data_IF_585597350428
#
_entry.id   IF_585597350428
#
_cell.length_a   1.000
_cell.length_b   1.000
_cell.length_c   1.000
_cell.angle_alpha   90.00
_cell.angle_beta   90.00
_cell.angle_gamma   90.00
#
_symmetry.space_group_name_H-M   'P 1'
#
loop_
_entity.id
_entity.type
_entity.pdbx_description
1 polymer ?
#
# COMPACT_ATOMS: atom_id res chain seq x y z
N UNK A 1 44.47 11.99 39.02
CA UNK A 1 43.30 11.57 37.71
C UNK A 1 44.08 10.20 36.57
N UNK A 2 44.19 9.35 37.04
CA UNK A 2 43.81 8.40 35.97
C UNK A 2 43.37 6.73 36.62
N UNK A 3 42.58 6.72 36.44
CA UNK A 3 42.27 5.47 36.47
C UNK A 3 41.73 4.66 35.36
N UNK A 4 43.11 4.30 35.43
CA UNK A 4 43.32 3.04 33.91
C UNK A 4 43.83 1.64 34.22
N UNK A 5 43.10 1.00 33.79
CA UNK A 5 43.34 -1.01 33.47
C UNK A 5 43.20 -1.61 35.00
N UNK A 6 42.17 -1.57 34.95
CA UNK A 6 41.87 -2.83 36.29
C UNK A 6 40.38 -3.54 35.96
N UNK A 7 40.22 -4.26 34.40
CA UNK A 7 39.08 -4.82 34.02
C UNK A 7 39.92 -6.04 33.29
N UNK A 8 41.05 -6.42 32.51
CA UNK A 8 41.21 -7.46 31.53
C UNK A 8 41.52 -8.68 32.47
N UNK A 9 41.98 -8.77 33.74
CA UNK A 9 43.33 -9.83 34.44
C UNK A 9 42.33 -10.87 35.15
N UNK A 10 41.25 -10.81 35.27
CA UNK A 10 40.09 -12.00 35.96
C UNK A 10 39.78 -12.76 34.83
N UNK A 11 39.02 -12.16 33.67
CA UNK A 11 38.06 -12.24 32.72
C UNK A 11 39.32 -13.94 31.80
N UNK A 12 40.46 -12.79 31.71
CA UNK A 12 41.78 -13.61 31.46
C UNK A 12 41.66 -15.28 31.77
N UNK A 13 41.86 -15.12 33.50
CA UNK A 13 42.15 -16.13 34.09
C UNK A 13 40.87 -17.22 34.19
N UNK A 14 39.86 -16.70 34.14
CA UNK A 14 38.24 -17.19 34.16
C UNK A 14 38.27 -18.17 32.97
N UNK A 15 38.53 -17.67 31.24
CA UNK A 15 38.44 -17.82 30.36
C UNK A 15 39.48 -19.08 29.81
N UNK A 16 40.94 -18.27 30.75
CA UNK A 16 41.79 -19.28 30.60
C UNK A 16 41.54 -20.71 31.40
N UNK A 17 40.79 -20.72 32.55
CA UNK A 17 40.91 -22.11 33.54
C UNK A 17 39.66 -23.09 32.85
N UNK A 18 38.44 -22.09 32.42
CA UNK A 18 37.35 -22.70 31.54
C UNK A 18 38.10 -23.46 30.28
N UNK A 19 38.92 -22.95 29.58
CA UNK A 19 39.51 -23.37 28.22
C UNK A 19 40.37 -24.63 28.74
N UNK A 20 41.23 -24.46 29.64
CA UNK A 20 41.58 -25.47 30.75
C UNK A 20 41.23 -26.56 30.97
N UNK A 21 40.21 -26.23 31.40
CA UNK A 21 39.46 -27.36 32.09
C UNK A 21 38.58 -28.46 31.30
N UNK A 22 38.32 -27.66 30.01
CA UNK A 22 37.44 -28.08 28.96
C UNK A 22 38.66 -28.79 27.86
N UNK A 23 39.70 -28.21 27.90
CA UNK A 23 40.68 -29.04 26.60
C UNK A 23 40.40 -30.25 26.81
N UNK A 24 40.69 -31.35 27.47
CA UNK A 24 40.19 -32.51 27.27
C UNK A 24 38.80 -32.81 26.73
N UNK A 25 38.47 -32.48 27.25
CA UNK A 25 36.85 -32.35 26.39
C UNK A 25 36.69 -32.32 25.34
N UNK A 26 37.09 -31.06 24.56
CA UNK A 26 37.04 -30.18 23.39
C UNK A 26 38.11 -31.23 22.51
N UNK A 27 39.07 -31.98 22.61
CA UNK A 27 40.03 -32.57 22.39
C UNK A 27 39.25 -33.66 22.00
N UNK A 28 38.39 -34.22 22.91
CA UNK A 28 37.74 -35.83 22.34
C UNK A 28 36.27 -35.12 22.03
N UNK A 29 36.12 -34.40 21.76
CA UNK A 29 34.39 -33.94 21.18
C UNK A 29 34.50 -33.05 20.20
N UNK A 30 36.14 -32.00 19.83
CA UNK A 30 36.21 -31.11 19.02
C UNK A 30 35.55 -31.63 17.82
N UNK A 31 36.53 -32.32 16.89
CA UNK A 31 35.56 -32.98 15.74
C UNK A 31 34.18 -33.28 15.77
N UNK A 32 33.24 -33.78 16.28
CA UNK A 32 31.74 -34.02 16.67
C UNK A 32 31.48 -32.43 16.59
N UNK A 33 32.06 -31.52 17.58
CA UNK A 33 31.59 -30.52 17.33
C UNK A 33 31.57 -29.36 16.52
N UNK A 34 32.40 -29.70 15.28
CA UNK A 34 32.39 -29.17 14.33
C UNK A 34 32.13 -29.67 13.08
N UNK A 35 31.68 -30.86 13.12
CA UNK A 35 30.67 -31.86 12.17
C UNK A 35 28.88 -31.15 12.60
N UNK A 36 28.60 -30.80 13.84
CA UNK A 36 27.65 -30.60 14.20
C UNK A 36 27.32 -29.16 14.00
N UNK A 37 28.43 -28.22 14.50
CA UNK A 37 28.31 -26.67 13.98
C UNK A 37 28.44 -26.41 12.19
N UNK A 38 28.86 -27.73 11.57
CA UNK A 38 28.69 -27.47 9.52
C UNK A 38 27.26 -28.43 9.23
N UNK A 39 26.76 -29.22 10.01
CA UNK A 39 25.44 -29.45 9.81
C UNK A 39 24.57 -28.25 9.91
N UNK A 40 24.45 -27.66 11.58
CA UNK A 40 23.55 -26.62 11.52
C UNK A 40 23.73 -25.29 10.50
N UNK A 41 24.84 -25.45 10.59
CA UNK A 41 25.16 -24.12 9.08
C UNK A 41 24.54 -24.45 7.67
N UNK A 42 24.37 -25.93 7.28
CA UNK A 42 24.29 -26.35 5.95
C UNK A 42 22.55 -26.48 6.23
N UNK A 43 22.27 -26.73 7.58
CA UNK A 43 21.12 -26.98 7.49
C UNK A 43 19.77 -25.33 7.56
N UNK A 44 21.02 -24.77 8.11
CA UNK A 44 20.50 -23.50 8.07
C UNK A 44 20.41 -22.50 6.65
N UNK A 45 21.69 -22.68 5.96
CA UNK A 45 21.78 -22.28 4.26
C UNK A 45 20.81 -23.19 3.45
N UNK A 46 20.51 -24.06 3.57
CA UNK A 46 19.25 -24.87 3.24
C UNK A 46 17.78 -24.65 3.14
N UNK A 47 17.78 -23.78 4.53
CA UNK A 47 16.57 -23.41 5.07
C UNK A 47 16.55 -21.91 4.53
N UNK A 48 17.49 -21.14 4.28
CA UNK A 48 17.40 -19.46 3.83
C UNK A 48 17.74 -19.65 2.48
N UNK A 49 18.10 -20.55 2.00
CA UNK A 49 17.86 -20.70 -0.03
C UNK A 49 16.53 -21.28 -0.55
N UNK A 50 16.15 -22.38 0.33
CA UNK A 50 14.13 -22.79 0.15
C UNK A 50 13.06 -21.82 0.14
N UNK A 51 13.77 -20.74 1.52
CA UNK A 51 13.08 -19.77 2.01
C UNK A 51 13.10 -18.21 1.37
N UNK A 52 13.62 -18.57 -0.05
CA UNK A 52 13.82 -17.18 -0.62
C UNK A 52 13.26 -16.80 -2.03
N UNK A 53 12.03 -15.79 -1.61
CA UNK A 53 11.46 -15.63 -3.02
C UNK A 53 12.55 -15.27 -3.56
N UNK A 54 11.77 -15.76 -5.37
CA UNK A 54 12.48 -15.01 -6.28
C UNK A 54 12.27 -13.52 -6.77
N UNK A 55 13.72 -12.34 -7.23
CA UNK A 55 13.21 -11.40 -7.20
C UNK A 55 12.23 -11.18 -8.15
N UNK A 56 11.65 -10.00 -8.38
CA UNK A 56 10.72 -9.66 -9.54
C UNK A 56 11.38 -9.24 -10.32
N UNK A 57 11.24 -9.90 -11.68
CA UNK A 57 11.66 -9.26 -13.42
C UNK A 57 11.40 -8.15 -13.49
N UNK A 58 12.39 -7.42 -14.44
CA UNK A 58 11.84 -5.87 -14.89
C UNK A 58 10.69 -5.76 -15.76
N UNK A 59 10.27 -6.84 -16.59
CA UNK A 59 8.99 -7.69 -16.98
C UNK A 59 7.41 -7.07 -16.16
N UNK A 60 8.07 -7.99 -15.11
CA UNK A 60 6.81 -7.95 -13.93
C UNK A 60 6.45 -6.82 -13.54
N UNK A 61 7.78 -6.06 -12.87
CA UNK A 61 7.74 -4.70 -12.34
C UNK A 61 7.00 -3.95 -13.35
N UNK A 62 6.86 -3.71 -14.71
CA UNK A 62 6.73 -3.25 -15.91
C UNK A 62 5.31 -3.29 -15.84
N UNK A 63 4.66 -4.31 -15.65
CA UNK A 63 3.24 -5.19 -15.68
C UNK A 63 2.17 -4.32 -14.60
N UNK A 64 2.90 -4.31 -13.29
CA UNK A 64 2.25 -3.39 -12.13
C UNK A 64 2.28 -2.28 -12.28
N UNK A 65 3.49 -1.43 -12.97
CA UNK A 65 3.31 -0.11 -13.05
C UNK A 65 2.20 0.70 -14.07
N UNK A 66 2.13 -0.33 -14.92
CA UNK A 66 1.49 0.15 -16.51
C UNK A 66 -0.29 -0.14 -15.70
N UNK A 67 -0.63 -0.98 -14.51
CA UNK A 67 -2.04 -1.54 -14.08
C UNK A 67 -2.38 -0.56 -13.84
N UNK A 68 -3.39 -0.12 -13.77
CA UNK A 68 -4.79 0.70 -13.90
C UNK A 68 -6.32 0.51 -13.33
N UNK A 69 -6.73 -1.22 -13.88
CA UNK A 69 -7.62 -1.05 -13.55
C UNK A 69 -7.43 -3.03 -12.60
N UNK A 70 -8.42 -2.99 -12.18
CA UNK A 70 -8.48 -4.19 -11.11
C UNK A 70 -8.23 -5.64 -11.82
N UNK A 71 -8.55 -5.87 -13.27
CA UNK A 71 -8.15 -6.80 -13.90
C UNK A 71 -6.68 -7.01 -14.52
N UNK A 72 -6.39 -5.84 -14.40
CA UNK A 72 -4.72 -5.53 -15.24
C UNK A 72 -3.99 -5.77 -13.77
N UNK A 73 -4.43 -5.38 -12.36
CA UNK A 73 -3.82 -5.87 -11.42
C UNK A 73 -4.03 -7.66 -11.28
N UNK A 74 -4.71 -7.79 -11.39
CA UNK A 74 -4.99 -8.88 -11.44
C UNK A 74 -3.92 -10.59 -12.51
N UNK A 75 -3.59 -9.27 -13.50
CA UNK A 75 -2.93 -10.57 -14.68
C UNK A 75 -1.66 -9.88 -14.02
N UNK A 76 -0.83 -8.85 -13.87
CA UNK A 76 -0.24 -8.96 -12.62
C UNK A 76 0.32 -9.41 -11.93
N UNK A 77 -0.59 -9.97 -10.93
CA UNK A 77 -0.01 -11.14 -10.12
C UNK A 77 -0.24 -12.48 -10.37
N UNK A 78 -0.83 -12.96 -11.31
CA UNK A 78 -1.07 -13.85 -12.39
C UNK A 78 0.79 -14.36 -12.67
N UNK A 79 1.29 -13.02 -13.51
CA UNK A 79 2.47 -13.32 -14.15
C UNK A 79 3.68 -13.46 -12.99
N UNK A 80 3.35 -12.74 -12.09
CA UNK A 80 4.30 -12.63 -10.78
C UNK A 80 4.18 -13.53 -9.94
N UNK A 81 3.42 -14.52 -9.61
CA UNK A 81 3.25 -15.52 -8.58
C UNK A 81 4.38 -15.73 -7.47
N UNK A 82 4.71 -15.56 -6.40
CA UNK A 82 5.40 -15.90 -5.06
C UNK A 82 6.46 -14.73 -5.58
N UNK A 83 6.36 -13.83 -5.94
CA UNK A 83 7.49 -12.59 -5.97
C UNK A 83 6.39 -11.47 -4.67
N UNK A 84 7.23 -10.39 -4.21
CA UNK A 84 6.38 -9.45 -3.55
C UNK A 84 5.61 -8.15 -4.62
N UNK A 85 6.08 -8.40 -6.11
CA UNK A 85 5.74 -7.52 -7.02
C UNK A 85 4.30 -7.87 -7.39
N UNK A 86 4.04 -9.56 -7.22
CA UNK A 86 2.67 -10.25 -7.67
C UNK A 86 1.77 -9.91 -6.00
N UNK A 87 2.34 -9.55 -5.18
CA UNK A 87 1.79 -9.63 -3.42
C UNK A 87 1.05 -8.06 -3.77
N UNK A 88 2.05 -7.56 -4.15
CA UNK A 88 1.08 -6.06 -4.54
C UNK A 88 0.32 -5.53 -5.53
N UNK A 89 0.59 -6.55 -6.26
CA UNK A 89 -0.20 -6.63 -7.45
C UNK A 89 -1.90 -6.71 -6.76
N UNK A 90 -1.80 -7.77 -6.53
CA UNK A 90 -3.15 -8.85 -5.46
C UNK A 90 -3.41 -7.84 -4.79
N UNK A 91 -3.23 -7.12 -4.27
CA UNK A 91 -3.21 -6.20 -2.95
C UNK A 91 -3.62 -5.18 -3.54
N UNK A 92 -3.21 -4.42 -4.72
CA UNK A 92 -4.17 -3.36 -5.67
C UNK A 92 -5.72 -3.81 -6.42
N UNK A 93 -5.72 -5.08 -6.77
CA UNK A 93 -6.70 -5.65 -7.18
C UNK A 93 -7.56 -5.74 -6.41
N UNK A 94 -7.46 -6.16 -5.25
CA UNK A 94 -8.53 -6.33 -3.91
C UNK A 94 -8.78 -4.42 -3.51
N UNK A 95 -7.97 -4.17 -3.43
CA UNK A 95 -8.22 -2.21 -2.67
C UNK A 95 -9.25 -1.41 -4.07
N UNK A 96 -8.83 -2.08 -5.51
CA UNK A 96 -9.53 -0.94 -6.66
C UNK A 96 -10.85 -1.91 -6.51
N UNK A 97 -11.06 -2.96 -6.07
CA UNK A 97 -12.44 -3.52 -6.57
C UNK A 97 -13.07 -3.15 -4.94
N UNK A 98 -12.66 -2.93 -4.22
CA UNK A 98 -13.32 -2.66 -2.70
C UNK A 98 -13.59 -0.96 -3.01
N UNK A 99 -12.65 -0.58 -3.73
CA UNK A 99 -13.56 0.97 -3.92
C UNK A 99 -14.24 1.33 -5.09
N UNK A 100 -14.43 0.37 -6.19
CA UNK A 100 -15.43 0.17 -7.26
C UNK A 100 -16.55 -0.26 -6.27
N UNK A 101 -16.67 -1.09 -6.01
CA UNK A 101 -17.81 -1.89 -4.30
C UNK A 101 -18.59 -0.85 -4.03
N UNK A 102 -17.72 0.12 -3.18
CA UNK A 102 -18.11 1.58 -1.89
C UNK A 102 -18.53 1.83 -3.51
N UNK A 103 -18.02 2.54 -3.98
CA UNK A 103 -19.00 3.72 -5.14
C UNK A 103 -20.48 3.11 -5.63
N UNK A 104 -20.17 1.58 -6.29
CA UNK A 104 -20.81 0.87 -6.89
C UNK A 104 -22.59 0.84 -6.07
N UNK A 105 -22.37 0.64 -4.28
CA UNK A 105 -23.31 0.16 -3.20
C UNK A 105 -24.01 1.50 -3.47
N UNK A 106 -23.49 2.69 -3.84
CA UNK A 106 -25.06 4.25 -3.58
C UNK A 106 -25.57 4.12 -5.08
N UNK A 107 -25.45 3.29 -6.20
CA UNK A 107 -25.35 3.74 -7.84
C UNK A 107 -26.32 2.44 -8.29
N UNK A 108 -25.58 1.42 -8.26
CA UNK A 108 -25.79 0.17 -8.28
C UNK A 108 -25.75 -0.97 -7.28
N UNK A 109 -26.90 -1.67 -6.35
CA UNK A 109 -26.22 -2.00 -5.05
C UNK A 109 -26.09 -3.41 -5.46
N UNK A 110 -26.87 -4.52 -6.42
CA UNK A 110 -26.38 -5.58 -7.10
C UNK A 110 -24.49 -5.69 -7.37
N UNK A 111 -24.69 -4.89 -8.14
CA UNK A 111 -22.72 -4.76 -8.69
C UNK A 111 -21.98 -4.29 -7.27
N UNK A 112 -22.32 -3.40 -6.93
CA UNK A 112 -21.65 -3.38 -5.44
C UNK A 112 -21.31 -4.54 -4.46
N UNK A 113 -22.99 -5.45 -4.19
CA UNK A 113 -22.81 -6.66 -3.84
C UNK A 113 -21.36 -7.78 -4.20
N UNK A 114 -21.40 -7.68 -5.52
CA UNK A 114 -20.54 -8.51 -6.28
C UNK A 114 -19.19 -8.21 -6.55
N UNK A 115 -19.14 -7.09 -6.20
CA UNK A 115 -17.86 -6.49 -6.22
C UNK A 115 -17.30 -6.25 -4.94
N UNK A 116 -18.01 -6.54 -3.83
CA UNK A 116 -17.33 -6.27 -2.43
C UNK A 116 -17.28 -8.52 -2.44
N UNK A 117 -17.83 -8.94 -2.69
CA UNK A 117 -17.40 -10.33 -2.93
C UNK A 117 -16.47 -10.59 -3.27
N UNK A 118 -16.26 -10.19 -4.85
CA UNK A 118 -14.91 -10.24 -4.87
C UNK A 118 -13.72 -9.61 -4.60
N UNK A 119 -13.62 -8.21 -3.91
CA UNK A 119 -12.85 -8.23 -3.05
C UNK A 119 -12.18 -9.00 -2.03
N UNK A 120 -13.20 -9.52 -1.23
CA UNK A 120 -13.03 -10.65 -0.24
C UNK A 120 -12.15 -11.17 -0.35
N UNK A 121 -12.53 -12.39 -1.11
CA UNK A 121 -12.18 -13.41 -2.17
C UNK A 121 -10.65 -13.13 -2.33
N UNK A 122 -10.13 -12.29 -3.22
CA UNK A 122 -8.87 -11.67 -3.17
C UNK A 122 -8.33 -11.49 -2.00
N UNK A 123 -8.83 -10.79 -0.94
CA UNK A 123 -8.28 -10.41 0.06
C UNK A 123 -8.16 -11.79 0.81
N UNK A 124 -8.69 -12.61 0.73
CA UNK A 124 -8.48 -13.72 1.89
C UNK A 124 -7.60 -14.77 0.94
N UNK A 125 -7.22 -14.61 -0.39
CA UNK A 125 -6.40 -14.98 -1.43
C UNK A 125 -4.76 -14.27 -0.66
N UNK A 126 -4.84 -13.47 -0.19
CA UNK A 126 -3.33 -12.85 -0.50
C UNK A 126 -3.16 -13.09 1.32
N UNK A 127 -4.32 -13.21 2.40
CA UNK A 127 -4.44 -13.69 3.62
C UNK A 127 -3.37 -15.15 3.67
N UNK A 128 -3.74 -16.21 3.24
CA UNK A 128 -3.97 -17.23 2.94
C UNK A 128 -2.04 -17.68 2.35
N UNK A 129 -1.54 -16.61 1.59
CA UNK A 129 0.01 -16.77 1.03
C UNK A 129 0.69 -16.66 1.90
N UNK A 130 1.84 -17.69 2.22
CA UNK A 130 2.87 -17.84 3.06
C UNK A 130 3.78 -16.30 3.58
N UNK A 131 4.25 -15.52 2.68
CA UNK A 131 5.16 -14.61 2.46
C UNK A 131 4.74 -13.65 2.09
N UNK A 132 3.82 -12.49 3.24
CA UNK A 132 3.29 -11.20 3.17
C UNK A 132 4.03 -10.23 3.82
N UNK A 133 4.85 -8.97 3.40
CA UNK A 133 5.39 -7.88 3.83
C UNK A 133 4.60 -7.39 4.75
N UNK A 134 5.23 -6.87 5.67
CA UNK A 134 4.34 -6.08 7.14
C UNK A 134 3.49 -5.08 6.90
N UNK A 135 3.74 -4.18 5.45
CA UNK A 135 2.97 -2.93 4.81
C UNK A 135 2.03 -3.90 3.90
N UNK A 136 2.18 -5.02 3.19
CA UNK A 136 0.97 -5.91 2.92
C UNK A 136 -0.40 -6.53 3.58
N UNK A 137 0.15 -7.08 4.86
CA UNK A 137 -0.34 -7.27 5.72
C UNK A 137 -1.24 -6.20 6.71
N UNK A 138 -0.53 -4.82 7.38
CA UNK A 138 -1.53 -3.91 7.23
C UNK A 138 -2.47 -3.51 6.62
N UNK A 139 -2.36 -3.37 5.01
CA UNK A 139 -3.30 -2.64 3.90
C UNK A 139 -4.12 -4.14 3.65
N UNK A 140 -4.22 -4.88 4.17
CA UNK A 140 -4.93 -6.25 4.07
C UNK A 140 -5.99 -6.36 5.35
N UNK A 141 -5.55 -6.17 6.27
CA UNK A 141 -6.47 -5.90 7.65
C UNK A 141 -7.13 -4.40 7.62
N UNK A 142 -6.99 -3.80 6.92
CA UNK A 142 -7.71 -2.10 6.98
C UNK A 142 -9.04 -2.45 5.67
N UNK A 143 -8.30 -3.15 4.44
CA UNK A 143 -8.91 -3.38 3.94
C UNK A 143 -10.70 -4.43 4.25
N UNK A 144 -9.95 -5.13 4.68
CA UNK A 144 -10.86 -6.44 5.54
C UNK A 144 -12.16 -5.79 6.48
N UNK A 145 -11.21 -4.72 7.50
CA UNK A 145 -12.35 -4.12 8.27
C UNK A 145 -13.27 -3.05 7.59
N UNK A 146 -12.92 -2.54 6.57
CA UNK A 146 -14.02 -1.95 5.52
C UNK A 146 -14.85 -2.62 4.87
N UNK A 147 -14.49 -3.84 4.44
CA UNK A 147 -15.27 -4.92 3.80
C UNK A 147 -16.48 -5.26 5.18
N UNK A 148 -15.85 -5.35 6.13
CA UNK A 148 -17.00 -5.73 7.78
C UNK A 148 -17.61 -4.44 7.21
N UNK A 149 -17.43 -3.63 7.59
CA UNK A 149 -18.41 -2.28 8.01
C UNK A 149 -19.10 -2.16 6.85
N UNK A 150 -18.81 -2.34 5.35
CA UNK A 150 -20.00 -2.16 3.92
C UNK A 150 -21.05 -3.32 4.14
N UNK A 151 -20.22 -4.51 4.97
CA UNK A 151 -21.47 -4.87 5.00
C UNK A 151 -22.33 -5.08 6.00
N UNK A 152 -22.28 -4.18 7.08
CA UNK A 152 -22.63 -4.12 8.19
C UNK A 152 -23.87 -3.29 8.65
N UNK A 153 -25.13 -4.03 8.61
CA UNK A 153 -26.54 -3.40 8.59
C UNK A 153 -27.14 -2.90 9.70
N UNK A 154 -26.21 -2.73 10.91
CA UNK A 154 -26.10 -2.03 12.20
C UNK A 154 -26.60 -3.14 13.03
N UNK A 155 -27.32 -4.19 13.11
CA UNK A 155 -27.30 -5.16 14.20
C UNK A 155 -26.08 -5.48 14.63
N UNK A 156 -26.21 -5.57 16.17
CA UNK A 156 -25.08 -6.03 17.38
C UNK A 156 -23.98 -7.00 16.68
N UNK A 157 -24.60 -8.20 16.05
CA UNK A 157 -23.58 -9.08 15.40
C UNK A 157 -22.71 -8.59 14.21
N UNK A 158 -23.16 -7.79 13.12
CA UNK A 158 -22.50 -7.13 12.54
C UNK A 158 -21.49 -5.96 12.23
N UNK A 159 -21.96 -5.36 13.68
CA UNK A 159 -21.37 -4.52 14.56
C UNK A 159 -19.78 -5.14 14.88
N UNK A 160 -20.41 -5.97 15.83
CA UNK A 160 -19.41 -6.43 16.51
C UNK A 160 -18.00 -7.00 15.54
N UNK A 161 -18.50 -7.71 14.37
CA UNK A 161 -17.55 -7.80 13.19
C UNK A 161 -16.64 -6.77 12.73
N UNK A 162 -17.46 -6.07 12.83
CA UNK A 162 -16.42 -4.72 12.11
C UNK A 162 -15.60 -4.18 12.82
N UNK A 163 -16.04 -4.37 14.04
CA UNK A 163 -15.18 -3.47 15.52
C UNK A 163 -14.15 -4.62 15.29
N UNK A 164 -14.50 -5.70 15.59
CA UNK A 164 -13.01 -6.87 15.71
C UNK A 164 -12.42 -6.83 14.64
N UNK A 165 -12.68 -6.53 13.61
CA UNK A 165 -12.14 -6.29 12.40
C UNK A 165 -10.96 -5.31 12.55
N UNK A 166 -11.85 -3.33 12.59
CA UNK A 166 -11.10 -3.01 12.75
C UNK A 166 -9.71 -2.83 14.57
N UNK A 167 -10.11 -3.79 15.57
CA UNK A 167 -9.57 -3.82 16.21
C UNK A 167 -8.07 -4.86 15.79
N UNK A 168 -8.13 -5.87 15.08
CA UNK A 168 -7.21 -6.42 14.77
C UNK A 168 -6.14 -5.84 13.83
N UNK A 169 -6.59 -4.34 13.51
CA UNK A 169 -5.51 -3.40 12.59
C UNK A 169 -4.63 -2.56 13.96
N UNK A 170 -5.27 -2.61 14.42
CA UNK A 170 -4.83 -1.15 16.20
C UNK A 170 -3.46 -2.73 16.86
N UNK A 171 -4.28 -3.98 17.19
CA UNK A 171 -3.38 -4.58 18.05
C UNK A 171 -2.14 -5.33 17.13
N UNK A 172 -2.33 -5.51 15.94
CA UNK A 172 -1.52 -5.92 14.75
C UNK A 172 0.04 -5.00 14.41
N UNK A 173 -0.47 -3.89 14.26
CA UNK A 173 0.33 -2.80 14.09
C UNK A 173 -0.10 -1.25 15.45
N UNK A 174 0.37 -1.54 15.99
CA UNK A 174 0.25 -0.33 17.43
C UNK A 174 1.32 0.70 17.09
N UNK A 175 2.24 0.39 16.00
CA UNK A 175 3.46 1.79 15.52
C UNK A 175 2.96 2.37 14.89
N UNK A 176 1.70 2.10 13.68
CA UNK A 176 1.64 2.27 12.76
C UNK A 176 0.07 3.48 13.09
N UNK A 177 1.09 4.83 13.93
CA UNK A 177 -0.12 5.16 14.90
C UNK A 177 -1.36 6.30 13.47
N UNK A 178 -1.03 6.39 12.57
CA UNK A 178 -1.89 6.62 11.57
C UNK A 178 -3.11 5.70 10.85
N UNK A 179 -2.64 4.33 10.97
CA UNK A 179 -3.95 3.59 10.84
C UNK A 179 -4.33 3.30 12.27
N UNK A 180 -3.57 3.26 13.56
CA UNK A 180 -4.22 2.74 14.61
C UNK A 180 -5.07 4.01 15.20
N UNK A 181 -5.33 4.84 14.84
CA UNK A 181 -6.14 5.96 15.09
C UNK A 181 -7.25 6.02 14.34
N UNK A 182 -6.81 5.63 13.43
CA UNK A 182 -7.82 5.53 11.71
C UNK A 182 -8.77 4.43 12.74
N UNK A 183 -8.42 3.27 13.26
CA UNK A 183 -9.37 2.20 13.63
C UNK A 183 -9.95 2.24 14.66
N UNK A 184 -9.61 3.67 15.59
CA UNK A 184 -9.85 3.69 16.97
C UNK A 184 -11.08 4.29 16.95
N UNK A 185 -11.02 5.42 15.57
CA UNK A 185 -12.05 6.23 14.99
C UNK A 185 -13.22 5.63 15.01
N UNK A 186 -13.20 4.62 14.08
CA UNK A 186 -13.99 3.76 13.36
C UNK A 186 -14.67 2.76 14.34
N UNK A 187 -13.73 2.65 15.12
CA UNK A 187 -14.36 1.62 16.44
C UNK A 187 -15.41 2.58 17.23
N UNK A 188 -14.92 3.47 17.69
CA UNK A 188 -16.02 4.40 18.41
C UNK A 188 -17.11 5.36 17.79
N UNK A 189 -17.36 5.35 16.26
CA UNK A 189 -17.86 5.47 15.40
C UNK A 189 -19.03 4.39 15.65
N UNK A 190 -18.78 2.99 14.97
CA UNK A 190 -19.65 2.19 15.27
C UNK A 190 -20.21 1.53 16.15
N UNK A 191 -19.92 2.01 17.29
CA UNK A 191 -20.83 1.90 18.75
C UNK A 191 -22.09 2.86 18.80
N UNK A 192 -21.91 3.97 17.90
CA UNK A 192 -22.56 4.89 18.26
C UNK A 192 -23.88 4.40 18.07
N UNK A 193 -24.99 4.70 17.96
CA UNK A 193 -26.27 4.46 17.85
C UNK A 193 -27.08 5.04 16.49
N UNK A 194 -26.35 6.12 16.90
CA UNK A 194 -26.93 7.13 14.71
C UNK A 194 -26.03 6.22 13.81
N UNK A 195 -24.48 5.48 14.25
CA UNK A 195 -24.07 5.12 13.56
C UNK A 195 -24.49 3.62 13.05
N UNK A 196 -24.89 2.90 13.53
CA UNK A 196 -25.90 1.73 13.70
C UNK A 196 -27.01 1.98 12.79
N UNK A 197 -27.92 3.26 12.87
CA UNK A 197 -29.15 3.27 12.76
C UNK A 197 -28.91 3.85 10.97
N UNK A 198 -27.66 4.55 10.61
CA UNK A 198 -27.39 4.83 9.27
C UNK A 198 -27.27 3.54 8.95
N UNK A 199 -26.55 2.44 8.77
CA UNK A 199 -26.29 1.56 8.79
C UNK A 199 -27.24 0.28 8.19
N UNK A 200 -28.27 0.50 9.17
CA UNK A 200 -29.47 -0.32 8.90
C UNK A 200 -30.38 0.56 7.82
N UNK A 201 -30.47 1.31 7.57
CA UNK A 201 -30.92 2.19 7.11
C UNK A 201 -29.93 2.14 5.87
N UNK A 202 -28.72 2.42 5.54
CA UNK A 202 -28.43 2.53 4.08
C UNK A 202 -28.42 0.81 3.75
N UNK A 203 -28.82 -0.40 4.37
CA UNK A 203 -28.85 -1.63 3.77
C UNK A 203 -30.17 -1.90 3.56
N UNK A 204 -31.28 -1.14 3.34
CA UNK A 204 -32.65 -1.16 3.26
C UNK A 204 -32.60 -0.50 1.83
N UNK A 205 -31.58 0.55 1.30
CA UNK A 205 -31.23 0.60 -0.04
C UNK A 205 -31.61 0.25 -1.24
N UNK A 206 -31.74 0.17 -2.20
CA UNK A 206 -31.69 -0.85 -3.53
C UNK A 206 -31.44 0.48 -4.68
N UNK A 207 -30.29 1.27 -4.74
CA UNK A 207 -30.24 2.08 -5.69
C UNK A 207 -30.14 1.50 -7.22
N UNK A 208 -30.95 1.58 -8.33
CA UNK A 208 -30.57 0.98 -9.81
C UNK A 208 -29.63 2.34 -10.19
N UNK A 209 -29.01 1.35 -11.61
CA UNK A 209 -28.51 2.36 -12.55
C UNK A 209 -29.83 3.47 -13.46
N UNK A 210 -29.18 4.78 -13.53
CA UNK A 210 -30.76 5.50 -14.13
C UNK A 210 -30.79 4.56 -15.55
N UNK A 211 -32.19 4.49 -16.04
CA UNK A 211 -32.23 3.95 -17.12
C UNK A 211 -31.04 5.40 -17.61
N UNK A 212 -30.93 4.80 -18.73
CA UNK A 212 -29.61 5.46 -19.68
C UNK A 212 -31.19 6.39 -20.30
N UNK A 213 -31.18 7.63 -20.03
CA UNK A 213 -31.50 8.34 -20.58
C UNK A 213 -30.95 8.89 -21.83
N UNK A 214 -31.97 8.60 -22.97
CA UNK A 214 -31.32 8.16 -24.66
C UNK A 214 -30.10 9.32 -24.52
N UNK A 215 -28.63 9.09 -24.89
CA UNK A 215 -27.73 10.23 -25.57
C UNK A 215 -28.11 11.81 -25.40
N UNK A 216 -27.81 12.81 -24.03
CA UNK A 216 -28.08 14.05 -24.13
C UNK A 216 -28.38 14.49 -26.21
N UNK A 217 -30.01 14.88 -26.11
CA UNK A 217 -30.20 15.31 -27.41
C UNK A 217 -28.95 16.09 -28.51
N UNK A 218 -28.21 16.49 -27.66
CA UNK A 218 -27.33 17.11 -28.78
C UNK A 218 -26.35 16.28 -29.24
N UNK A 219 -26.77 14.87 -29.66
CA UNK A 219 -25.83 13.96 -30.37
C UNK A 219 -26.29 14.28 -31.64
N UNK A 220 -25.60 13.57 -32.82
CA UNK A 220 -25.29 14.04 -33.99
C UNK A 220 -26.78 13.50 -34.75
N UNK A 221 -27.07 15.24 -35.54
CA UNK A 221 -28.61 15.11 -35.70
C UNK A 221 -29.36 16.83 -35.78
N UNK A 222 -29.08 16.91 -34.46
CA UNK A 222 -30.00 18.43 -34.37
C UNK A 222 -29.08 19.24 -33.88
N UNK A 223 -27.29 19.61 -33.90
CA UNK A 223 -26.64 20.63 -33.76
C UNK A 223 -26.84 21.64 -34.98
N UNK A 224 -27.24 22.96 -34.92
CA UNK A 224 -27.01 24.15 -35.77
C UNK A 224 -25.35 24.02 -36.25
N UNK A 225 -25.43 23.80 -37.51
CA UNK A 225 -23.80 23.71 -38.38
C UNK A 225 -22.96 25.17 -36.81
N UNK A 226 -21.76 24.19 -36.70
CA UNK A 226 -21.07 25.70 -36.73
C UNK A 226 -20.41 26.39 -37.34
N UNK A 227 -20.70 27.75 -36.73
CA UNK A 227 -19.70 28.85 -38.14
C UNK A 227 -18.32 28.59 -38.45
N UNK A 228 -18.33 28.54 -39.58
CA UNK A 228 -16.47 28.36 -40.15
C UNK A 228 -15.96 29.54 -39.82
N UNK A 229 -15.12 29.62 -38.92
CA UNK A 229 -14.32 30.49 -38.47
C UNK A 229 -12.60 30.58 -39.85
N UNK A 230 -12.45 31.10 -40.49
CA UNK A 230 -11.01 30.88 -41.17
C UNK A 230 -9.95 30.25 -40.45
N UNK A 231 -9.71 29.49 -41.00
CA UNK A 231 -8.67 28.59 -40.48
C UNK A 231 -7.57 29.16 -39.72
N UNK A 232 -7.77 28.65 -38.16
CA UNK A 232 -6.28 28.49 -37.44
C UNK A 232 -6.07 27.38 -36.64
N UNK A 233 -4.80 26.73 -37.75
CA UNK A 233 -4.43 25.64 -37.19
C UNK A 233 -3.70 25.73 -36.46
N UNK A 234 -3.88 25.13 -34.79
CA UNK A 234 -2.69 26.29 -33.77
C UNK A 234 -1.72 24.49 -33.68
N UNK A 235 -1.54 23.56 -34.50
CA UNK A 235 -1.04 22.43 -34.53
C UNK A 235 0.39 23.04 -35.05
N UNK A 236 0.35 23.76 -36.37
CA UNK A 236 1.14 24.15 -37.15
C UNK A 236 2.90 25.11 -36.88
N UNK A 237 2.15 25.96 -35.84
CA UNK A 237 3.04 26.67 -35.34
C UNK A 237 3.95 25.74 -34.43
N UNK A 238 3.77 24.72 -33.95
CA UNK A 238 4.07 23.55 -33.41
C UNK A 238 5.02 23.02 -34.04
N UNK A 239 5.09 22.37 -35.07
CA UNK A 239 5.83 21.98 -35.43
C UNK A 239 6.89 22.31 -37.03
N UNK A 240 7.10 23.72 -36.67
CA UNK A 240 7.89 24.20 -37.48
C UNK A 240 9.33 24.15 -36.73
N UNK A 241 10.55 23.76 -37.42
CA UNK A 241 11.66 23.31 -36.93
C UNK A 241 12.80 24.92 -37.26
N UNK A 242 12.46 25.58 -36.25
CA UNK A 242 14.04 26.54 -36.30
C UNK A 242 14.48 28.01 -37.01
N UNK A 243 13.92 29.32 -36.56
CA UNK A 243 15.25 29.94 -36.71
C UNK A 243 15.45 30.91 -35.24
N UNK A 244 16.58 31.10 -34.88
CA UNK A 244 16.59 32.23 -34.00
C UNK A 244 16.48 33.67 -34.75
N UNK A 245 15.88 34.67 -34.20
CA UNK A 245 16.88 35.74 -34.54
C UNK A 245 17.37 36.32 -32.97
N UNK A 246 19.06 36.70 -33.76
CA UNK A 246 19.82 37.66 -32.87
C UNK A 246 19.18 38.80 -32.58
N UNK A 247 19.35 39.28 -31.30
CA UNK A 247 19.47 41.18 -31.29
C UNK A 247 18.76 42.09 -31.33
N UNK A 248 18.10 42.99 -30.23
CA UNK A 248 17.98 44.12 -29.97
C UNK A 248 16.44 43.70 -29.95
N UNK A 249 15.88 44.55 -29.06
CA UNK A 249 16.37 45.54 -27.52
C UNK A 249 15.72 45.70 -26.98
N UNK A 250 16.96 46.05 -25.61
CA UNK A 250 16.28 45.63 -24.04
C UNK A 250 15.42 46.51 -23.86
N UNK A 251 14.59 46.22 -22.88
CA UNK A 251 14.05 47.26 -21.82
C UNK A 251 14.26 47.12 -20.49
N UNK A 252 15.11 47.71 -19.35
CA UNK A 252 15.23 47.89 -17.90
C UNK A 252 14.43 47.17 -17.35
N UNK A 253 15.29 46.53 -16.67
CA UNK A 253 15.71 45.90 -15.11
C UNK A 253 14.83 46.63 -14.10
N UNK A 254 13.70 46.07 -13.40
CA UNK A 254 13.45 46.93 -12.11
C UNK A 254 14.36 46.87 -11.19
N UNK A 255 14.62 48.26 -10.49
CA UNK A 255 15.53 48.07 -9.68
C UNK A 255 14.50 48.17 -8.95
N UNK A 256 15.36 46.81 -7.63
CA UNK A 256 14.71 46.81 -6.09
C UNK A 256 15.10 48.08 -5.59
N UNK A 257 14.06 48.25 -4.23
CA UNK A 257 14.30 49.37 -3.49
C UNK A 257 15.32 49.25 -2.34
N UNK A 258 15.88 50.11 -1.78
CA UNK A 258 17.47 50.55 -1.18
C UNK A 258 16.65 50.39 0.05
N UNK A 259 16.94 49.92 1.06
CA UNK A 259 16.89 49.58 2.41
C UNK A 259 17.15 51.02 3.07
N UNK A 260 16.41 51.91 3.58
CA UNK A 260 16.94 52.73 4.56
C UNK A 260 16.78 52.95 6.21
N UNK A 261 17.75 52.78 7.04
CA UNK A 261 17.77 53.34 8.12
C UNK A 261 19.27 53.88 8.59
N UNK A 262 19.48 54.63 9.55
CA UNK A 262 18.25 54.81 10.38
C UNK A 262 18.87 56.81 10.57
N UNK A 263 17.58 57.74 11.52
CA UNK A 263 18.11 58.63 12.01
C UNK A 263 17.37 58.38 13.03
N UNK A 264 18.25 58.91 14.65
CA UNK A 264 17.57 59.10 16.09
C UNK A 264 17.52 60.79 16.09
N UNK A 265 16.32 61.75 16.43
CA UNK A 265 16.84 62.50 17.69
C UNK A 265 15.10 61.95 18.27
#
# INVERSE_FOLDING_TARGET
MSDEQYVHREDDVQLAKILRESGPWLQRNGTTLIYAAAAVLAASAVYVYISRQPPATAAQSALLLAANTPEQYADAADNAVGTPIGNYARLREAELTLQNALSSLFTNRKVGLEELKKAEETFKRIEESQDISSDIRLRLLVGMARLAEARCDGQDATVKAAVAAWEQVSKSFPDEKTFAELAKTRIQKLEQQTTKDFYAWFQKQDPKPGEETGLPQDGPGNVPPVPQFPGINPLENLLSPGTAPATGETPATPQEPKAEEPKAE
#
